data_IF_406235879456
#
_entry.id   IF_406235879456
#
_cell.length_a   1.000
_cell.length_b   1.000
_cell.length_c   1.000
_cell.angle_alpha   90.00
_cell.angle_beta   90.00
_cell.angle_gamma   90.00
#
_symmetry.space_group_name_H-M   'P 1'
#
loop_
_entity.id
_entity.type
_entity.pdbx_description
1 polymer ?
#
# COMPACT_ATOMS: atom_id res chain seq x y z
N UNK A 1 1.94 -9.14 -23.29
CA UNK A 1 2.20 -7.95 -22.78
C UNK A 1 1.77 -6.13 -23.01
N UNK A 2 1.81 -5.26 -22.15
CA UNK A 2 0.93 -4.28 -21.77
C UNK A 2 1.88 -3.35 -21.98
N UNK A 3 1.67 -2.32 -22.70
CA UNK A 3 2.64 -1.19 -23.25
C UNK A 3 1.90 0.35 -22.61
N UNK A 4 2.51 0.98 -21.83
CA UNK A 4 2.07 2.18 -21.19
C UNK A 4 3.01 3.39 -21.78
N UNK A 5 2.44 4.85 -22.03
CA UNK A 5 3.90 5.86 -22.07
C UNK A 5 3.16 6.42 -21.10
N UNK A 6 3.69 7.46 -20.40
CA UNK A 6 3.81 8.55 -19.13
C UNK A 6 3.17 9.84 -19.69
N UNK A 7 1.99 10.11 -19.67
CA UNK A 7 2.02 12.15 -19.72
C UNK A 7 2.60 12.35 -17.87
N UNK A 8 3.30 13.34 -17.92
CA UNK A 8 3.96 14.17 -16.36
C UNK A 8 3.72 15.58 -16.39
N UNK A 9 3.01 15.63 -15.55
CA UNK A 9 2.85 17.46 -14.73
C UNK A 9 3.50 17.43 -13.50
N UNK A 10 4.12 18.74 -13.72
CA UNK A 10 5.04 18.84 -12.41
C UNK A 10 4.31 20.83 -11.88
N UNK A 11 4.08 20.64 -9.96
CA UNK A 11 3.48 21.84 -9.85
C UNK A 11 4.41 22.36 -8.35
N UNK A 12 3.93 23.12 -8.50
CA UNK A 12 4.32 23.61 -6.80
C UNK A 12 3.76 22.33 -5.55
N UNK A 13 5.08 21.89 -4.66
CA UNK A 13 4.41 21.75 -3.39
C UNK A 13 3.83 21.86 -2.30
N UNK A 14 4.09 23.28 -2.09
CA UNK A 14 4.18 24.33 -0.86
C UNK A 14 2.93 24.53 -0.82
N UNK A 15 1.45 24.31 -1.43
CA UNK A 15 0.17 24.30 -1.10
C UNK A 15 -0.61 23.00 -0.84
N UNK A 16 0.29 22.09 -0.84
CA UNK A 16 -0.35 20.57 -0.91
C UNK A 16 0.71 19.96 0.23
N UNK A 17 -0.06 18.80 1.14
CA UNK A 17 0.25 17.78 1.78
C UNK A 17 -0.30 16.44 1.45
N UNK A 18 0.90 15.23 1.06
CA UNK A 18 0.16 14.45 0.93
C UNK A 18 -1.30 13.96 1.69
N UNK A 19 -1.41 13.75 3.05
CA UNK A 19 -2.56 13.71 3.18
C UNK A 19 -4.02 14.64 2.58
N UNK A 20 -3.60 15.99 2.78
CA UNK A 20 -4.52 16.70 2.36
C UNK A 20 -4.71 16.08 0.95
N UNK A 21 -4.52 15.85 -0.04
CA UNK A 21 -4.44 15.14 -1.50
C UNK A 21 -5.06 14.00 -1.38
N UNK A 22 -4.72 13.11 -0.44
CA UNK A 22 -4.99 11.86 -0.36
C UNK A 22 -6.71 12.23 0.38
N UNK A 23 -7.13 13.00 1.13
CA UNK A 23 -8.64 13.35 1.36
C UNK A 23 -9.40 13.48 0.42
N UNK A 24 -9.11 14.38 -0.46
CA UNK A 24 -9.81 14.63 -1.39
C UNK A 24 -9.98 13.55 -2.61
N UNK A 25 -9.26 12.77 -2.50
CA UNK A 25 -9.03 11.52 -3.61
C UNK A 25 -9.84 9.87 -3.38
N UNK A 26 -9.73 10.01 -1.91
CA UNK A 26 -9.99 8.60 -1.48
C UNK A 26 -11.62 8.24 -0.99
N UNK A 27 -12.33 9.71 -1.49
CA UNK A 27 -13.63 9.17 -1.78
C UNK A 27 -14.44 9.22 -2.87
N UNK A 28 -13.49 9.42 -3.97
CA UNK A 28 -13.93 9.64 -5.35
C UNK A 28 -13.45 7.96 -6.02
N UNK A 29 -11.96 8.00 -5.77
CA UNK A 29 -11.11 6.70 -5.83
C UNK A 29 -11.00 5.55 -4.58
N UNK A 30 -11.90 5.14 -3.76
CA UNK A 30 -11.83 3.87 -3.28
C UNK A 30 -10.45 3.40 -2.54
N UNK A 31 -10.09 3.04 -4.28
CA UNK A 31 -9.05 1.95 -4.38
C UNK A 31 -8.18 2.59 -4.33
N UNK A 32 -7.49 3.19 -3.57
CA UNK A 32 -6.29 4.51 -3.14
C UNK A 32 -5.21 4.21 -2.57
N UNK A 33 -3.62 4.68 -2.45
CA UNK A 33 -2.69 4.49 -1.80
C UNK A 33 -2.31 5.24 -1.43
N UNK A 34 -2.28 5.43 0.00
CA UNK A 34 -1.17 7.11 0.30
C UNK A 34 -0.09 5.95 0.88
N UNK A 35 1.33 6.13 0.48
CA UNK A 35 2.42 5.58 0.81
C UNK A 35 3.41 6.92 1.45
N UNK A 36 3.80 7.25 2.41
CA UNK A 36 3.96 8.72 3.18
C UNK A 36 5.38 8.26 3.88
N UNK A 37 6.55 8.97 3.59
CA UNK A 37 7.57 8.78 3.83
C UNK A 37 7.38 9.64 5.60
N UNK A 38 8.23 8.68 6.41
CA UNK A 38 8.26 9.37 7.55
C UNK A 38 9.42 10.31 7.94
N UNK A 39 10.93 10.07 7.26
CA UNK A 39 11.76 10.35 7.38
C UNK A 39 12.00 11.46 6.71
N UNK A 40 11.28 13.16 7.67
CA UNK A 40 11.15 14.81 6.98
C UNK A 40 13.29 14.91 7.36
N UNK A 41 13.89 14.28 7.62
CA UNK A 41 15.21 14.76 7.84
C UNK A 41 16.23 14.86 6.49
N UNK A 42 15.49 15.48 5.45
CA UNK A 42 16.10 15.92 4.54
C UNK A 42 17.14 15.09 3.54
N UNK A 43 16.83 13.63 3.58
CA UNK A 43 17.50 13.21 2.16
C UNK A 43 16.92 13.35 1.16
N UNK A 44 18.00 13.30 -0.13
CA UNK A 44 17.47 13.84 -1.35
C UNK A 44 16.70 12.84 -2.12
N UNK A 45 15.92 11.22 -1.62
CA UNK A 45 15.34 10.78 -1.74
C UNK A 45 13.83 10.47 -0.99
N UNK A 46 13.67 11.84 0.04
CA UNK A 46 11.84 11.61 0.98
C UNK A 46 11.07 12.18 -0.25
N UNK A 47 10.75 11.00 -0.55
CA UNK A 47 9.19 10.87 -1.79
C UNK A 47 8.01 10.40 -1.11
N UNK A 48 6.94 10.88 -1.54
CA UNK A 48 5.85 10.50 -0.96
C UNK A 48 4.54 10.23 -1.77
N UNK A 49 3.73 9.20 -2.17
CA UNK A 49 3.40 9.02 -3.17
C UNK A 49 1.52 8.65 -2.71
N UNK A 50 0.57 9.05 -4.21
CA UNK A 50 -0.35 8.58 -3.94
C UNK A 50 -0.92 8.28 -5.57
N UNK A 51 -1.35 6.92 -5.08
CA UNK A 51 -1.62 5.81 -6.07
C UNK A 51 -2.89 5.97 -6.19
N UNK A 52 -3.62 6.02 -7.57
CA UNK A 52 -5.18 5.88 -7.07
C UNK A 52 -5.25 5.01 -9.10
N UNK A 53 -6.96 4.84 -9.01
CA UNK A 53 -7.38 4.21 -10.51
C UNK A 53 -6.57 3.13 -10.76
N UNK A 54 -6.84 1.58 -10.19
CA UNK A 54 -6.34 0.99 -10.52
C UNK A 54 -6.14 -0.26 -11.86
N UNK A 55 -5.08 -0.44 -12.70
CA UNK A 55 -5.10 -0.67 -13.99
C UNK A 55 -4.68 -2.19 -13.96
N UNK A 56 -3.85 -2.77 -13.34
CA UNK A 56 -4.17 -4.40 -12.92
C UNK A 56 -3.37 -4.99 -11.37
N UNK A 57 -3.24 -5.56 -11.28
CA UNK A 57 -3.43 -6.51 -9.66
C UNK A 57 -2.82 -7.68 -9.66
N UNK A 58 -2.20 -7.96 -8.64
CA UNK A 58 -1.51 -9.73 -8.41
C UNK A 58 -1.72 -9.11 -6.74
N UNK A 59 -2.80 -10.57 -6.39
CA UNK A 59 -2.97 -10.92 -4.82
C UNK A 59 -2.24 -12.42 -4.05
N UNK A 60 -1.67 -12.67 -3.47
CA UNK A 60 -1.69 -13.77 -2.91
C UNK A 60 -2.24 -14.08 -1.70
N UNK A 61 -3.11 -15.16 -1.44
CA UNK A 61 -3.89 -15.12 -0.48
C UNK A 61 -3.87 -16.89 -0.31
N UNK A 62 -3.85 -17.60 0.31
CA UNK A 62 -4.32 -19.01 0.97
C UNK A 62 -2.88 -19.98 -0.16
N UNK A 63 -2.29 -20.08 -0.74
CA UNK A 63 -1.16 -20.67 -1.36
C UNK A 63 -1.47 -20.72 -2.94
N UNK A 64 -2.46 -19.39 -3.29
CA UNK A 64 -2.67 -19.03 -4.63
C UNK A 64 -2.57 -17.82 -4.80
N UNK A 65 -1.75 -17.58 -6.44
CA UNK A 65 -1.79 -16.18 -6.90
C UNK A 65 -2.96 -15.77 -7.89
N UNK A 66 -3.24 -14.78 -7.49
CA UNK A 66 -4.77 -14.16 -8.39
C UNK A 66 -4.27 -12.87 -9.79
N UNK A 67 -3.81 -12.88 -11.06
CA UNK A 67 -3.17 -11.93 -11.60
C UNK A 67 -4.29 -11.51 -12.42
N UNK A 68 -4.86 -10.06 -12.32
CA UNK A 68 -6.04 -9.22 -12.97
C UNK A 68 -5.10 -8.64 -13.72
N UNK A 69 -5.47 -8.17 -14.95
CA UNK A 69 -4.68 -7.52 -16.12
C UNK A 69 -5.79 -6.74 -16.78
N UNK A 70 -5.14 -5.29 -17.67
CA UNK A 70 -6.00 -4.19 -18.16
C UNK A 70 -7.03 -4.44 -18.75
N UNK A 71 -7.15 -5.60 -19.58
CA UNK A 71 -7.80 -6.18 -20.38
C UNK A 71 -8.80 -6.60 -19.96
N UNK A 72 -9.30 -6.97 -18.44
CA UNK A 72 -9.80 -7.74 -17.84
C UNK A 72 -9.67 -9.41 -17.63
N UNK A 73 -8.55 -10.25 -18.34
CA UNK A 73 -8.33 -11.13 -18.10
C UNK A 73 -7.73 -11.26 -16.38
N UNK A 74 -8.07 -12.37 -16.02
CA UNK A 74 -8.01 -13.00 -14.65
C UNK A 74 -7.61 -14.07 -14.64
N UNK A 75 -6.17 -14.72 -13.71
CA UNK A 75 -5.68 -15.84 -13.69
C UNK A 75 -5.36 -16.34 -12.39
N UNK A 76 -5.90 -17.73 -12.02
CA UNK A 76 -5.26 -18.31 -10.96
C UNK A 76 -4.29 -19.07 -11.06
N UNK A 77 -3.43 -19.00 -10.08
CA UNK A 77 -2.10 -20.31 -10.19
C UNK A 77 -2.12 -20.47 -8.76
N UNK A 78 -1.88 -21.95 -8.44
CA UNK A 78 -1.65 -22.56 -7.43
C UNK A 78 -0.10 -22.27 -7.23
N UNK A 79 0.48 -21.69 -5.99
CA UNK A 79 1.76 -21.80 -5.25
C UNK A 79 2.46 -23.15 -5.19
N UNK A 80 3.42 -23.36 -5.01
CA UNK A 80 4.34 -24.97 -4.88
C UNK A 80 5.76 -24.35 -5.21
N UNK A 81 6.01 -26.20 -4.90
CA UNK A 81 7.46 -25.74 -5.14
C UNK A 81 8.16 -25.67 -6.44
N UNK A 82 7.62 -25.45 -7.49
CA UNK A 82 7.74 -25.24 -9.07
C UNK A 82 7.23 -24.11 -9.23
N UNK A 83 6.53 -23.58 -8.95
CA UNK A 83 5.76 -21.56 -9.24
C UNK A 83 5.92 -21.21 -7.49
N UNK A 84 6.52 -20.30 -7.36
CA UNK A 84 6.35 -19.49 -5.86
C UNK A 84 5.49 -18.64 -5.87
N UNK A 85 5.47 -17.96 -4.96
CA UNK A 85 5.17 -16.20 -5.27
C UNK A 85 6.44 -15.15 -5.81
N UNK A 86 7.40 -15.22 -5.22
CA UNK A 86 8.23 -14.47 -6.74
C UNK A 86 8.29 -14.88 -7.98
N UNK A 87 8.21 -15.99 -8.57
CA UNK A 87 7.96 -16.21 -9.79
C UNK A 87 6.53 -15.66 -10.40
N UNK A 88 5.64 -15.98 -9.76
CA UNK A 88 4.36 -14.58 -9.76
C UNK A 88 4.25 -13.04 -10.08
N UNK A 89 5.07 -12.79 -8.85
CA UNK A 89 5.51 -11.59 -9.05
C UNK A 89 6.56 -10.94 -10.43
N UNK A 90 7.45 -11.73 -10.96
CA UNK A 90 7.94 -11.59 -11.71
C UNK A 90 7.41 -11.95 -12.89
N UNK A 91 6.24 -12.67 -13.18
CA UNK A 91 5.65 -12.86 -13.98
C UNK A 91 4.79 -12.06 -14.65
N UNK A 92 4.07 -11.46 -13.34
CA UNK A 92 3.04 -10.17 -13.40
C UNK A 92 3.94 -9.02 -14.28
N UNK A 93 5.15 -8.62 -13.40
CA UNK A 93 5.92 -7.49 -13.69
C UNK A 93 6.35 -7.29 -15.28
N UNK A 94 6.52 -8.17 -15.98
CA UNK A 94 7.03 -8.69 -17.30
C UNK A 94 6.30 -8.36 -18.56
N UNK A 95 4.68 -8.51 -17.83
CA UNK A 95 3.60 -8.22 -18.77
C UNK A 95 3.56 -6.47 -19.01
N UNK A 96 4.20 -6.34 -18.63
CA UNK A 96 3.99 -4.28 -18.25
C UNK A 96 5.61 -3.67 -18.81
N UNK A 97 5.19 -3.35 -19.67
CA UNK A 97 6.12 -1.98 -20.22
C UNK A 97 5.58 -0.35 -19.98
N UNK A 98 6.69 -0.04 -19.43
CA UNK A 98 6.46 1.78 -18.94
C UNK A 98 7.52 2.86 -19.80
N UNK A 99 7.12 3.30 -20.58
CA UNK A 99 8.39 4.04 -21.41
C UNK A 99 7.71 5.44 -21.27
N UNK A 100 8.82 6.62 -21.32
CA UNK A 100 8.40 7.83 -20.95
C UNK A 100 9.00 8.66 -20.08
N UNK A 101 8.73 9.99 -19.81
CA UNK A 101 9.33 10.77 -19.00
C UNK A 101 8.84 10.65 -17.52
N UNK A 102 8.98 10.42 -16.24
CA UNK A 102 9.02 9.95 -14.61
C UNK A 102 8.33 8.42 -15.14
N UNK A 103 8.62 7.64 -16.08
CA UNK A 103 8.59 6.32 -16.11
C UNK A 103 9.33 5.55 -14.57
N UNK A 104 10.64 6.13 -14.17
CA UNK A 104 11.32 5.60 -13.27
C UNK A 104 10.00 5.64 -11.49
N UNK A 105 9.48 6.35 -11.51
CA UNK A 105 8.73 6.51 -10.44
C UNK A 105 7.31 5.44 -10.76
N UNK A 106 7.03 4.89 -11.80
CA UNK A 106 5.70 4.09 -12.06
C UNK A 106 6.13 2.74 -11.60
N UNK A 107 4.98 2.25 -10.78
CA UNK A 107 5.64 0.53 -10.53
C UNK A 107 4.60 0.14 -9.75
N UNK A 108 4.81 -1.25 -8.66
CA UNK A 108 3.74 -1.52 -8.41
C UNK A 108 3.18 -1.49 -6.75
N UNK A 109 2.39 -0.63 -6.24
CA UNK A 109 2.31 -0.30 -4.78
C UNK A 109 1.39 -1.03 -4.25
N UNK A 110 1.74 -1.33 -2.83
CA UNK A 110 0.91 -2.32 -2.24
C UNK A 110 2.02 -3.03 -1.11
N UNK A 111 1.56 -3.92 0.00
CA UNK A 111 2.15 -4.34 0.87
C UNK A 111 2.11 -5.93 0.66
N UNK A 112 3.12 -6.61 1.61
CA UNK A 112 3.09 -7.92 1.93
C UNK A 112 2.96 -8.14 3.44
N UNK A 113 2.22 -8.86 3.31
CA UNK A 113 1.70 -9.02 4.92
C UNK A 113 2.79 -9.94 5.80
N UNK A 114 2.99 -9.76 7.12
CA UNK A 114 4.10 -10.50 8.00
C UNK A 114 3.85 -12.07 7.66
N UNK A 115 2.56 -12.39 8.13
CA UNK A 115 2.89 -13.87 7.67
C UNK A 115 2.93 -14.38 6.46
N UNK A 116 3.20 -13.94 4.98
CA UNK A 116 3.69 -14.21 3.87
C UNK A 116 5.35 -14.59 3.64
N UNK A 117 5.58 -14.11 4.73
CA UNK A 117 7.17 -14.78 4.69
C UNK A 117 7.23 -16.19 4.49
N UNK A 118 5.79 -17.35 4.69
CA UNK A 118 5.64 -18.43 4.73
C UNK A 118 5.54 -18.86 2.68
N UNK A 119 6.11 -17.64 1.96
CA UNK A 119 5.88 -17.64 0.75
C UNK A 119 7.16 -17.67 0.01
N UNK A 120 8.27 -17.47 0.95
CA UNK A 120 9.62 -16.65 0.85
C UNK A 120 10.57 -18.23 1.31
N UNK A 121 10.53 -18.63 2.74
CA UNK A 121 11.23 -18.38 3.63
C UNK A 121 10.42 -20.14 4.40
N UNK A 122 11.46 -21.00 4.08
CA UNK A 122 10.85 -22.67 5.17
C UNK A 122 10.76 -22.24 6.27
N UNK A 123 10.07 -21.53 6.64
CA UNK A 123 9.89 -21.21 8.62
C UNK A 123 8.12 -22.11 8.66
N UNK A 124 8.35 -22.40 9.92
CA UNK A 124 7.06 -22.88 10.49
C UNK A 124 6.77 -21.89 10.82
N UNK A 125 5.57 -20.88 9.91
CA UNK A 125 4.66 -20.02 10.64
C UNK A 125 3.17 -20.67 10.94
N UNK A 126 2.91 -19.90 11.94
CA UNK A 126 1.75 -20.90 12.77
C UNK A 126 0.60 -20.22 12.06
N UNK A 127 -0.47 -21.20 11.54
CA UNK A 127 -1.72 -20.92 10.91
C UNK A 127 -2.33 -20.05 12.10
N UNK A 128 -2.67 -19.16 11.17
CA UNK A 128 -4.00 -18.22 12.39
C UNK A 128 -5.16 -18.30 11.62
N UNK A 129 -5.97 -19.55 12.16
CA UNK A 129 -7.22 -19.81 11.32
C UNK A 129 -8.56 -18.98 11.46
N UNK A 130 -8.29 -17.43 11.89
CA UNK A 130 -9.12 -16.49 12.38
C UNK A 130 -8.69 -15.22 12.05
N UNK A 131 -8.46 -15.63 10.29
CA UNK A 131 -8.23 -13.70 9.71
C UNK A 131 -9.79 -13.23 10.18
N UNK A 132 -9.82 -12.58 10.76
CA UNK A 132 -11.12 -11.37 10.62
C UNK A 132 -10.88 -10.73 9.28
N UNK A 133 -9.85 -10.66 8.46
CA UNK A 133 -9.84 -9.78 7.71
C UNK A 133 -9.60 -10.61 6.37
N UNK A 134 -10.44 -10.31 5.25
CA UNK A 134 -10.05 -10.86 3.72
C UNK A 134 -8.83 -10.27 2.91
N UNK A 135 -8.11 -9.45 3.83
CA UNK A 135 -7.19 -8.98 3.11
C UNK A 135 -6.12 -9.97 2.54
N UNK A 136 -5.96 -10.26 1.22
CA UNK A 136 -4.50 -11.56 1.14
C UNK A 136 -3.44 -10.79 1.68
N UNK A 137 -2.52 -11.86 1.51
CA UNK A 137 -1.34 -11.86 2.40
C UNK A 137 -0.36 -11.18 1.62
N UNK A 138 -0.01 -10.67 0.18
CA UNK A 138 0.84 -10.17 -0.29
C UNK A 138 -0.69 -9.32 -1.74
N UNK A 139 -0.58 -8.13 -1.45
CA UNK A 139 -1.50 -7.29 -2.94
C UNK A 139 -0.45 -6.17 -3.38
N UNK A 140 -0.15 -6.44 -4.55
CA UNK A 140 0.38 -4.89 -5.09
C UNK A 140 -0.61 -4.66 -6.59
N UNK A 141 -0.61 -3.50 -6.66
CA UNK A 141 -1.86 -3.03 -7.69
C UNK A 141 -0.64 -1.93 -8.57
N UNK A 142 -1.10 -2.07 -9.69
CA UNK A 142 -0.51 -1.56 -10.49
C UNK A 142 -1.26 -0.13 -11.11
N UNK A 143 -1.49 0.97 -10.67
CA UNK A 143 -2.15 2.35 -10.83
C UNK A 143 -2.29 3.58 -12.10
N UNK A 144 -3.00 4.05 -12.59
CA UNK A 144 -3.56 4.66 -14.03
C UNK A 144 -2.62 6.32 -13.75
N UNK A 145 -3.19 6.70 -12.04
CA UNK A 145 -2.11 7.87 -11.57
C UNK A 145 -1.39 7.99 -10.36
N UNK A 146 -0.74 8.74 -10.67
CA UNK A 146 0.31 8.84 -8.97
C UNK A 146 0.36 10.67 -8.92
N UNK A 147 0.45 10.71 -7.54
CA UNK A 147 1.10 11.96 -7.37
C UNK A 147 2.22 11.71 -6.52
N UNK A 148 3.63 11.96 -7.02
CA UNK A 148 4.78 12.02 -6.18
C UNK A 148 5.03 13.14 -6.01
N UNK A 149 5.33 13.62 -4.45
CA UNK A 149 5.43 14.46 -3.62
C UNK A 149 7.36 14.16 -3.50
N UNK A 150 8.30 15.51 -4.04
CA UNK A 150 9.40 15.05 -3.47
C UNK A 150 9.59 16.34 -2.33
N UNK A 151 9.51 16.20 -1.06
CA UNK A 151 9.81 16.88 -0.15
C UNK A 151 11.06 17.72 -0.23
N UNK A 152 11.82 17.14 -0.76
CA UNK A 152 13.47 17.76 -0.78
C UNK A 152 13.42 19.19 -1.74
N UNK A 153 12.63 18.83 -3.01
CA UNK A 153 12.68 20.18 -3.56
C UNK A 153 10.98 20.23 -3.90
N UNK A 154 10.38 20.57 -2.73
CA UNK A 154 8.67 21.00 -2.41
C UNK A 154 8.43 20.56 -4.37
N UNK A 155 8.08 19.86 -4.59
CA UNK A 155 7.67 19.44 -5.91
C UNK A 155 6.84 18.27 -6.03
N UNK A 156 5.63 18.63 -6.42
CA UNK A 156 4.17 17.52 -6.93
C UNK A 156 4.42 17.45 -8.37
N UNK A 157 4.41 15.88 -8.48
CA UNK A 157 4.21 15.48 -10.01
C UNK A 157 2.89 14.79 -10.03
N UNK A 158 2.61 14.95 -11.26
CA UNK A 158 1.02 14.26 -11.43
C UNK A 158 1.90 13.56 -12.41
N UNK A 159 1.80 12.29 -12.56
CA UNK A 159 1.98 10.74 -13.51
C UNK A 159 0.91 9.94 -14.05
N UNK A 160 0.03 10.15 -14.93
CA UNK A 160 -0.49 9.26 -15.78
C UNK A 160 0.22 8.17 -16.42
N UNK A 161 -0.56 6.76 -16.19
CA UNK A 161 -0.33 5.94 -17.53
C UNK A 161 -1.07 5.73 -18.13
N UNK A 162 -0.70 6.33 -19.91
CA UNK A 162 -1.90 5.94 -20.78
C UNK A 162 -1.47 4.85 -21.91
N UNK A 163 -2.56 4.21 -21.93
CA UNK A 163 -1.97 3.21 -23.16
C UNK A 163 -2.44 3.51 -24.63
N UNK A 164 -1.64 3.07 -25.09
CA UNK A 164 -1.57 3.13 -26.73
C UNK A 164 -2.46 4.03 -27.49
N UNK A 165 -2.23 4.92 -27.74
CA UNK A 165 -3.23 5.79 -28.55
C UNK A 165 -4.42 6.61 -27.46
N UNK A 166 -4.22 6.60 -26.19
CA UNK A 166 -5.31 7.15 -24.67
C UNK A 166 -4.43 8.62 -24.85
N UNK A 167 -5.79 9.56 -25.29
CA UNK A 167 -4.96 10.68 -24.17
C UNK A 167 -5.13 10.97 -22.87
N UNK A 168 -4.57 11.53 -21.99
CA UNK A 168 -4.13 12.34 -21.06
C UNK A 168 -5.36 12.80 -20.40
N UNK A 169 -5.35 12.57 -19.30
CA UNK A 169 -6.50 12.93 -18.35
C UNK A 169 -5.57 14.13 -16.82
N UNK A 170 -4.61 14.48 -17.23
CA UNK A 170 -3.82 15.10 -16.42
C UNK A 170 -4.78 16.27 -15.87
N UNK A 171 -5.31 16.55 -16.74
CA UNK A 171 -6.33 18.46 -16.55
C UNK A 171 -7.69 17.80 -15.46
N UNK A 172 -7.94 16.60 -15.55
CA UNK A 172 -8.84 16.10 -14.91
C UNK A 172 -8.40 16.16 -13.33
N UNK A 173 -7.47 15.49 -12.63
CA UNK A 173 -6.74 15.19 -11.96
C UNK A 173 -6.53 16.63 -11.44
N UNK A 174 -5.44 17.49 -12.07
CA UNK A 174 -5.47 18.87 -11.43
C UNK A 174 -6.52 19.37 -10.71
N UNK A 175 -7.78 19.80 -11.87
CA UNK A 175 -9.41 19.89 -11.16
C UNK A 175 -9.41 19.44 -9.67
N UNK A 176 -9.31 18.64 -10.20
CA UNK A 176 -9.86 17.47 -9.03
C UNK A 176 -8.83 18.37 -7.47
N UNK A 177 -7.18 18.82 -7.56
CA UNK A 177 -6.27 18.55 -6.59
C UNK A 177 -6.68 19.97 -6.44
N UNK A 178 -6.92 20.50 -6.50
CA UNK A 178 -7.00 22.13 -6.97
C UNK A 178 -8.86 22.58 -6.12
N UNK A 179 -9.58 21.40 -6.22
CA UNK A 179 -10.75 21.58 -5.41
C UNK A 179 -10.66 21.74 -4.19
N UNK A 180 -11.35 22.76 -3.44
CA UNK A 180 -11.54 23.26 -1.88
C UNK A 180 -11.90 22.04 -1.04
N UNK A 181 -13.12 21.51 -1.41
CA UNK A 181 -14.24 21.25 -1.06
C UNK A 181 -14.09 19.44 -0.71
N UNK A 182 -13.86 19.12 0.06
CA UNK A 182 -13.57 17.17 0.48
C UNK A 182 -14.03 17.18 1.77
N UNK A 183 -14.62 15.73 1.90
CA UNK A 183 -15.83 15.33 2.80
C UNK A 183 -14.71 15.50 4.04
N UNK A 184 -15.35 16.02 5.36
CA UNK A 184 -14.73 15.90 6.83
C UNK A 184 -16.03 15.04 7.68
N UNK A 185 -15.32 14.15 8.00
CA UNK A 185 -15.84 12.92 8.40
C UNK A 185 -15.89 13.46 10.25
N UNK A 186 -17.09 13.58 10.91
CA UNK A 186 -16.60 13.34 12.53
C UNK A 186 -16.56 12.33 12.78
N UNK A 187 -15.42 11.87 13.73
CA UNK A 187 -14.62 10.86 14.26
C UNK A 187 -14.78 10.75 15.68
N UNK A 188 -15.44 9.79 16.29
CA UNK A 188 -15.86 9.81 18.25
C UNK A 188 -15.43 7.95 18.84
N UNK A 189 -14.89 8.34 19.59
CA UNK A 189 -14.57 6.79 19.83
C UNK A 189 -15.65 6.62 20.90
N UNK A 190 -16.11 5.30 20.71
CA UNK A 190 -17.46 4.91 21.81
C UNK A 190 -17.01 3.50 22.51
N UNK A 191 -17.57 4.03 24.06
CA UNK A 191 -17.45 2.74 25.09
C UNK A 191 -16.12 3.09 25.07
N UNK A 192 -15.65 1.77 26.18
CA UNK A 192 -14.83 1.53 27.03
C UNK A 192 -13.15 1.04 25.77
N UNK A 193 -12.15 1.55 25.96
CA UNK A 193 -10.99 0.47 25.61
C UNK A 193 -10.92 -0.66 26.06
N UNK A 194 -11.10 -1.16 25.16
CA UNK A 194 -10.76 -3.20 24.82
C UNK A 194 -9.11 -3.10 24.66
N UNK A 195 -8.79 -4.43 25.37
CA UNK A 195 -7.32 -4.72 25.38
C UNK A 195 -7.16 -6.22 25.70
N UNK A 196 -6.59 -7.46 24.36
CA UNK A 196 -6.47 -8.89 24.13
C UNK A 196 -5.78 -9.25 25.19
N UNK A 197 -5.07 -8.25 25.63
CA UNK A 197 -3.91 -8.45 26.98
C UNK A 197 -4.14 -7.39 27.99
N UNK A 198 -3.73 -8.58 29.55
CA UNK A 198 -3.78 -7.54 30.48
C UNK A 198 -2.04 -6.64 30.54
N UNK A 199 -1.81 -6.17 31.17
CA UNK A 199 -0.80 -5.32 31.30
C UNK A 199 0.05 -6.29 31.67
N UNK A 200 0.06 -7.12 33.21
CA UNK A 200 1.14 -7.68 33.81
C UNK A 200 1.17 -9.46 32.54
N UNK A 201 0.20 -9.52 31.79
CA UNK A 201 1.01 -10.26 30.24
C UNK A 201 1.64 -9.80 29.58
N UNK A 202 1.64 -8.61 29.06
CA UNK A 202 2.24 -7.73 28.12
C UNK A 202 3.56 -7.52 28.47
N UNK A 203 3.54 -7.16 29.85
CA UNK A 203 4.69 -7.03 30.71
C UNK A 203 5.79 -8.09 30.89
N UNK A 204 4.64 -9.14 30.77
CA UNK A 204 5.83 -10.65 31.36
C UNK A 204 6.37 -10.78 29.68
N UNK A 205 5.66 -10.86 28.87
CA UNK A 205 5.74 -10.88 27.06
C UNK A 205 7.36 -10.20 26.80
N UNK A 206 7.05 -8.68 27.35
CA UNK A 206 8.27 -8.03 26.86
C UNK A 206 9.28 -8.92 27.71
N UNK A 207 9.54 -8.96 29.22
CA UNK A 207 10.63 -9.41 29.76
C UNK A 207 10.98 -10.44 28.91
N UNK A 208 10.27 -11.41 28.56
CA UNK A 208 11.03 -12.88 27.97
C UNK A 208 11.52 -12.53 27.04
N UNK A 209 10.94 -11.29 25.91
CA UNK A 209 11.77 -10.84 24.63
C UNK A 209 12.82 -10.42 25.01
N UNK A 210 13.02 -9.35 25.77
CA UNK A 210 14.43 -8.90 26.08
C UNK A 210 15.53 -10.09 26.59
N UNK A 211 15.09 -10.96 27.90
CA UNK A 211 15.90 -12.29 27.69
C UNK A 211 16.54 -13.32 26.04
N UNK A 212 15.51 -13.12 25.32
CA UNK A 212 16.19 -13.37 24.14
C UNK A 212 16.77 -12.96 23.93
N UNK A 213 17.04 -11.64 23.88
CA UNK A 213 17.46 -10.60 23.22
C UNK A 213 18.99 -10.20 23.37
N UNK A 214 19.18 -10.82 24.90
CA UNK A 214 20.42 -10.31 25.76
C UNK A 214 21.39 -12.08 26.10
N UNK A 215 20.26 -13.23 24.95
CA UNK A 215 21.07 -14.35 25.30
C UNK A 215 21.66 -14.65 23.66
N UNK A 216 21.50 -13.20 22.57
CA UNK A 216 21.82 -13.40 21.38
C UNK A 216 20.71 -13.77 20.80
N UNK A 217 19.59 -14.86 21.23
CA UNK A 217 18.79 -15.66 20.02
C UNK A 217 18.43 -15.23 19.19
N UNK A 218 18.02 -13.48 19.18
CA UNK A 218 17.53 -12.82 18.39
C UNK A 218 17.96 -11.10 18.36
N UNK A 219 18.33 -10.68 17.24
CA UNK A 219 18.72 -9.02 17.37
C UNK A 219 17.49 -8.11 17.93
N UNK A 220 16.45 -8.48 17.30
CA UNK A 220 15.09 -7.60 17.77
C UNK A 220 13.67 -8.63 18.03
N UNK A 221 12.82 -8.32 18.84
CA UNK A 221 11.91 -8.93 19.36
C UNK A 221 10.66 -7.91 19.54
N UNK A 222 9.79 -7.85 18.44
CA UNK A 222 8.10 -6.91 18.77
C UNK A 222 7.65 -7.78 19.61
N UNK A 223 7.25 -7.38 20.41
CA UNK A 223 5.55 -7.91 20.48
C UNK A 223 4.78 -6.75 21.16
N UNK A 224 3.82 -7.14 20.38
CA UNK A 224 1.89 -6.19 19.98
C UNK A 224 1.00 -6.58 20.90
N UNK A 225 0.36 -5.28 21.58
CA UNK A 225 -1.20 -5.52 22.00
C UNK A 225 -1.95 -4.84 21.64
N UNK A 226 -2.78 -5.59 20.70
CA UNK A 226 -4.16 -5.01 20.35
C UNK A 226 -4.92 -4.40 21.59
N UNK A 227 -5.18 -3.18 20.87
CA UNK A 227 -6.33 -1.65 21.41
C UNK A 227 -6.80 -1.52 20.88
N UNK A 228 -8.25 -1.85 21.09
CA UNK A 228 -9.56 -1.45 20.06
C UNK A 228 -10.19 -0.63 20.58
N UNK A 229 -11.02 0.55 20.10
CA UNK A 229 -12.26 1.10 20.73
C UNK A 229 -13.30 1.13 19.73
N UNK A 230 -14.57 0.79 20.00
CA UNK A 230 -15.75 1.30 19.22
C UNK A 230 -15.66 2.82 18.89
N UNK A 231 -15.79 2.45 17.32
CA UNK A 231 -16.07 4.07 16.48
C UNK A 231 -17.03 4.69 16.30
N UNK A 232 -17.48 5.34 16.05
CA UNK A 232 -19.22 5.79 15.58
C UNK A 232 -18.38 7.01 14.38
N UNK A 233 -18.44 7.07 13.72
CA UNK A 233 -18.43 7.79 11.66
C UNK A 233 -18.71 6.90 10.69
N UNK A 234 -18.60 7.68 9.38
CA UNK A 234 -19.14 7.31 8.31
C UNK A 234 -18.34 6.39 7.36
N UNK A 235 -17.64 6.00 8.20
CA UNK A 235 -16.43 5.12 7.66
C UNK A 235 -15.81 4.57 8.72
N UNK A 236 -16.82 3.53 9.63
CA UNK A 236 -16.51 2.76 11.07
C UNK A 236 -16.53 1.13 10.13
N UNK A 237 -16.25 0.94 9.20
CA UNK A 237 -16.48 -0.31 8.31
C UNK A 237 -15.50 -0.94 7.59
N UNK A 238 -14.30 -0.12 8.08
CA UNK A 238 -12.94 -0.31 6.86
C UNK A 238 -11.93 -1.05 8.51
#
# INVERSE_FOLDING_TARGET
>A
MYRFTTATKKLLGDLHTPVSLYLKLRDVYPQSALLESSDYHGGENSLSFIAFRPVARIGVNNGEALLEYPDGRSVAKPLGETYAAADALKEFLNEFRVDGDGSELCGLFGYTAFDAVRYFENIPVREFHHRDSDAPDICYILYKFLLVFDHFKNELSIVELCADGERDHIREVETLIEDRNFASYNFRTVGERRSNLTDETYREMVRQGVRHCLRGDVMLCKKFRCIGFAVNGAHADY
#
